data_IF_505943593123
#
_entry.id   IF_505943593123
#
_cell.length_a   1.000
_cell.length_b   1.000
_cell.length_c   1.000
_cell.angle_alpha   90.00
_cell.angle_beta   90.00
_cell.angle_gamma   90.00
#
_symmetry.space_group_name_H-M   'P 1'
#
loop_
_entity.id
_entity.type
_entity.pdbx_description
1 polymer ?
#
# COMPACT_ATOMS: atom_id res chain seq x y z
N UNK A 1 -8.82 4.20 8.57
CA UNK A 1 -9.05 5.52 8.50
C UNK A 1 -8.40 6.61 7.96
N UNK A 2 -8.16 6.97 7.09
CA UNK A 2 -7.31 8.11 6.27
C UNK A 2 -6.91 9.34 6.22
N UNK A 3 -5.55 9.59 6.71
CA UNK A 3 -5.29 10.79 7.34
C UNK A 3 -5.21 11.69 5.64
N UNK A 4 -4.96 13.12 5.50
CA UNK A 4 -4.95 14.19 5.20
C UNK A 4 -3.58 14.48 5.04
N UNK A 5 -2.55 14.17 4.22
CA UNK A 5 -1.42 14.40 4.11
C UNK A 5 -1.23 15.71 4.23
N UNK A 6 -1.86 17.19 3.95
CA UNK A 6 -1.81 18.26 3.82
C UNK A 6 -1.98 18.93 5.55
N UNK A 7 -2.39 18.07 6.30
CA UNK A 7 -2.37 17.80 7.55
C UNK A 7 -1.85 16.96 8.66
N UNK A 8 -1.16 16.48 8.09
CA UNK A 8 -0.50 14.64 8.81
C UNK A 8 0.47 15.43 10.14
N UNK A 9 -0.01 15.17 11.19
CA UNK A 9 0.82 15.09 12.37
C UNK A 9 2.16 14.72 12.35
N UNK A 10 3.48 15.15 12.50
CA UNK A 10 4.84 14.65 12.30
C UNK A 10 4.71 13.06 12.83
N UNK A 11 3.95 12.98 13.97
CA UNK A 11 3.76 11.18 14.74
C UNK A 11 3.22 10.62 13.74
N UNK A 12 2.06 10.86 13.31
CA UNK A 12 1.51 9.68 12.10
C UNK A 12 2.28 9.10 11.39
N UNK A 13 3.07 10.90 10.67
CA UNK A 13 3.81 10.20 9.25
C UNK A 13 4.86 8.97 9.62
N UNK A 14 5.81 8.88 10.89
CA UNK A 14 6.11 8.45 11.54
C UNK A 14 5.94 6.46 11.68
N UNK A 15 4.38 7.05 12.15
CA UNK A 15 3.93 5.61 12.64
C UNK A 15 3.56 4.79 11.42
N UNK A 16 3.44 5.70 10.75
CA UNK A 16 2.81 5.10 8.95
C UNK A 16 4.06 4.81 7.90
N UNK A 17 5.32 5.17 8.33
CA UNK A 17 6.86 4.57 7.91
C UNK A 17 6.87 4.11 8.56
N UNK A 18 7.18 3.49 9.94
CA UNK A 18 7.02 2.36 10.49
C UNK A 18 6.28 0.75 9.92
N UNK A 19 5.00 1.08 9.43
CA UNK A 19 4.12 0.25 9.31
C UNK A 19 4.37 -0.17 7.86
N UNK A 20 4.77 0.49 7.11
CA UNK A 20 4.63 0.64 5.46
C UNK A 20 6.09 1.57 5.17
N UNK A 21 7.21 0.52 4.53
CA UNK A 21 8.85 0.89 4.20
C UNK A 21 8.47 1.83 3.03
N UNK A 22 8.87 3.29 3.12
CA UNK A 22 9.30 4.10 2.48
C UNK A 22 9.39 3.65 0.83
N UNK A 23 10.55 2.37 1.27
CA UNK A 23 11.38 1.83 -0.55
C UNK A 23 10.15 0.72 -0.53
N UNK A 24 9.38 0.43 -0.28
CA UNK A 24 8.46 -0.05 -1.01
C UNK A 24 7.70 0.37 -1.72
N UNK A 25 6.81 1.74 -0.99
CA UNK A 25 5.68 2.45 -1.67
C UNK A 25 6.73 3.12 -3.06
N UNK A 26 8.27 3.55 -2.74
CA UNK A 26 9.16 3.59 -3.87
C UNK A 26 9.05 3.05 -5.22
N UNK A 27 9.39 1.33 -4.77
CA UNK A 27 9.90 0.59 -5.59
C UNK A 27 8.25 0.76 -6.50
N UNK A 28 7.45 0.55 -6.23
CA UNK A 28 5.74 0.57 -6.63
C UNK A 28 5.38 1.95 -7.33
N UNK A 29 5.68 2.94 -6.74
CA UNK A 29 5.23 4.53 -7.24
C UNK A 29 6.24 5.31 -6.93
N UNK A 30 7.27 5.42 -7.74
CA UNK A 30 8.44 6.43 -7.61
C UNK A 30 8.52 7.76 -6.90
N UNK A 31 7.22 8.75 -7.44
CA UNK A 31 6.92 9.74 -7.18
C UNK A 31 6.62 10.08 -5.21
N UNK A 32 5.72 9.30 -5.52
CA UNK A 32 4.98 9.38 -4.04
C UNK A 32 5.43 8.76 -3.22
N UNK A 33 6.65 7.67 -3.29
CA UNK A 33 7.60 7.14 -2.82
C UNK A 33 8.81 7.60 -2.38
N UNK A 34 9.03 8.43 -3.39
CA UNK A 34 10.25 9.72 -3.10
C UNK A 34 9.27 10.99 -1.93
N UNK A 35 7.99 11.71 -2.25
CA UNK A 35 7.23 12.38 -1.51
C UNK A 35 7.17 11.69 -0.05
N UNK A 36 6.78 10.33 -0.49
CA UNK A 36 6.43 9.90 1.33
C UNK A 36 7.54 9.96 2.32
N UNK A 37 8.41 9.48 1.26
CA UNK A 37 10.14 9.34 2.10
C UNK A 37 10.94 10.63 2.67
N UNK A 38 10.06 11.70 1.79
CA UNK A 38 10.50 13.10 2.21
C UNK A 38 9.69 13.33 3.56
N UNK A 39 8.66 12.85 3.39
CA UNK A 39 7.33 13.61 4.44
C UNK A 39 8.01 12.63 5.90
N UNK A 40 8.43 11.46 5.44
CA UNK A 40 9.34 10.84 6.76
C UNK A 40 10.55 11.51 7.19
N UNK A 41 11.38 11.65 6.70
CA UNK A 41 12.46 12.31 6.77
C UNK A 41 12.23 13.92 7.26
N UNK A 42 11.44 14.78 7.12
CA UNK A 42 11.02 15.66 8.02
C UNK A 42 10.35 15.95 8.97
N UNK A 43 9.43 14.38 9.09
CA UNK A 43 9.11 14.49 10.00
C UNK A 43 9.89 14.12 11.36
N UNK A 44 10.96 12.83 10.94
CA UNK A 44 12.52 12.80 11.99
C UNK A 44 13.11 13.64 12.46
N UNK A 45 13.28 14.91 11.59
CA UNK A 45 13.85 16.00 11.88
C UNK A 45 12.54 16.76 12.81
N UNK A 46 11.99 16.04 13.21
CA UNK A 46 10.73 17.31 14.21
C UNK A 46 9.90 18.42 13.62
N UNK A 47 10.54 18.68 11.86
CA UNK A 47 9.48 19.27 10.97
C UNK A 47 8.07 18.85 11.15
N UNK A 48 6.78 20.17 10.65
CA UNK A 48 5.76 19.69 9.76
C UNK A 48 6.21 19.56 8.64
N UNK A 49 5.90 18.47 8.19
CA UNK A 49 5.30 17.98 6.62
C UNK A 49 4.45 18.95 5.64
N UNK A 50 4.57 20.22 6.17
CA UNK A 50 3.39 21.17 5.24
C UNK A 50 4.57 21.24 4.14
N UNK A 51 3.75 21.63 2.67
CA UNK A 51 4.36 21.61 1.72
C UNK A 51 5.75 22.24 1.52
N UNK A 52 5.72 23.67 2.43
CA UNK A 52 6.85 24.54 2.34
C UNK A 52 8.39 23.47 2.45
N UNK A 53 8.08 22.98 3.69
CA UNK A 53 9.18 22.31 4.80
C UNK A 53 9.55 21.28 3.59
N UNK A 54 8.97 20.45 2.96
CA UNK A 54 8.72 19.62 2.08
C UNK A 54 9.38 19.97 0.52
N UNK A 55 9.64 21.04 0.10
CA UNK A 55 10.25 21.89 -0.96
C UNK A 55 11.40 22.04 -0.51
N UNK A 56 11.40 22.85 0.56
CA UNK A 56 13.05 23.17 1.27
C UNK A 56 13.74 21.71 1.00
N UNK A 57 13.36 20.87 1.95
CA UNK A 57 13.77 19.26 2.03
C UNK A 57 14.39 18.94 0.68
N UNK A 58 13.36 18.76 -0.24
CA UNK A 58 13.74 18.30 -1.64
C UNK A 58 15.04 18.99 -2.56
N UNK A 59 14.58 20.82 -2.23
CA UNK A 59 15.77 21.70 -2.51
C UNK A 59 17.29 21.52 -2.07
N UNK A 60 17.10 21.32 -0.83
CA UNK A 60 18.30 21.14 0.30
C UNK A 60 18.77 19.79 -0.30
N UNK A 61 18.04 18.82 -1.09
CA UNK A 61 18.63 17.26 -1.40
C UNK A 61 19.13 17.04 -2.66
N UNK A 62 18.28 18.20 -3.26
CA UNK A 62 19.19 18.34 -4.84
C UNK A 62 18.24 16.71 -5.60
N UNK A 63 16.66 16.62 -5.13
CA UNK A 63 15.63 15.33 -5.24
C UNK A 63 15.18 16.34 -6.61
N UNK A 64 15.38 17.73 -6.61
CA UNK A 64 14.33 17.55 -8.06
C UNK A 64 14.74 17.82 -9.32
N UNK A 65 16.32 17.18 -9.71
CA UNK A 65 16.97 16.86 -10.62
C UNK A 65 16.26 15.90 -11.79
N UNK A 66 16.51 16.07 -13.26
CA UNK A 66 15.83 15.07 -14.02
C UNK A 66 14.56 14.61 -14.12
N UNK A 67 14.32 13.29 -14.93
CA UNK A 67 12.82 12.92 -15.09
C UNK A 67 12.38 12.47 -13.41
N UNK A 68 12.97 12.42 -12.70
CA UNK A 68 11.96 11.79 -11.38
C UNK A 68 12.01 12.96 -10.57
N UNK A 69 13.00 13.99 -10.61
CA UNK A 69 12.72 15.14 -9.71
C UNK A 69 11.42 15.93 -9.95
N UNK A 70 11.70 15.88 -11.71
CA UNK A 70 10.14 16.61 -12.25
C UNK A 70 9.09 15.84 -11.76
N UNK A 71 8.98 14.38 -11.90
CA UNK A 71 7.56 13.78 -11.46
C UNK A 71 7.14 14.24 -9.93
N UNK A 72 8.28 14.10 -9.10
CA UNK A 72 8.50 14.53 -7.42
C UNK A 72 8.08 15.83 -7.51
N UNK A 73 8.46 17.10 -8.15
CA UNK A 73 8.12 18.40 -8.17
C UNK A 73 6.29 18.53 -8.42
N UNK A 74 5.50 17.70 -9.83
CA UNK A 74 4.52 17.57 -9.84
C UNK A 74 3.91 16.69 -8.67
N UNK A 75 4.03 16.30 -7.93
CA UNK A 75 3.26 15.69 -6.14
C UNK A 75 3.27 16.94 -5.66
N UNK A 76 4.98 17.43 -5.45
CA UNK A 76 4.65 18.17 -4.32
C UNK A 76 3.81 19.42 -4.33
N UNK A 77 3.88 20.30 -6.20
CA UNK A 77 2.64 21.05 -6.27
C UNK A 77 1.55 20.89 -6.17
N UNK A 78 1.29 19.57 -6.55
CA UNK A 78 -0.36 19.05 -5.91
C UNK A 78 -0.44 19.14 -4.83
N UNK A 79 0.49 18.58 -3.50
CA UNK A 79 0.19 18.99 -2.36
C UNK A 79 0.36 20.10 -1.90
N UNK A 80 0.78 21.25 -2.68
CA UNK A 80 0.92 22.51 -2.52
C UNK A 80 -0.80 23.27 -2.46
N UNK A 81 -0.84 22.72 -3.58
CA UNK A 81 -2.53 23.53 -4.17
C UNK A 81 -3.86 22.59 -3.89
N UNK A 82 -3.16 21.44 -3.17
CA UNK A 82 -4.81 20.32 -2.83
C UNK A 82 -5.56 21.01 -1.33
N UNK A 83 -5.87 21.51 -1.77
CA UNK A 83 -7.34 21.96 -0.79
C UNK A 83 -8.56 21.17 -1.13
N UNK A 84 -8.08 19.76 -0.87
CA UNK A 84 -9.23 18.84 -0.40
C UNK A 84 -9.04 17.48 -1.13
N UNK A 85 -7.91 17.27 -1.88
CA UNK A 85 -7.40 15.99 -2.38
C UNK A 85 -6.57 15.37 -1.68
N UNK A 86 -7.07 15.21 -0.07
CA UNK A 86 -6.10 14.21 0.50
C UNK A 86 -5.32 13.39 0.04
N UNK A 87 -3.68 13.61 0.07
CA UNK A 87 -2.87 12.56 -0.75
C UNK A 87 -2.62 11.43 0.94
N UNK A 88 -3.28 10.50 0.85
CA UNK A 88 -3.52 9.92 2.09
C UNK A 88 -2.76 8.62 2.43
N UNK A 89 -2.30 9.33 3.91
CA UNK A 89 -1.20 8.07 4.69
C UNK A 89 -1.99 6.91 4.46
N UNK A 90 -0.68 5.82 3.97
CA UNK A 90 -1.07 4.66 4.08
C UNK A 90 -1.26 4.40 5.71
N UNK A 91 -2.12 3.68 6.50
CA UNK A 91 -2.33 3.39 7.54
C UNK A 91 -2.14 1.89 7.81
N UNK A 92 -2.81 1.27 6.13
CA UNK A 92 -2.05 -0.39 6.09
C UNK A 92 -1.39 -0.90 5.16
N UNK A 93 -0.69 -1.87 4.87
CA UNK A 93 -0.59 -2.45 3.65
C UNK A 93 -1.52 -2.33 2.82
N UNK A 94 -2.92 -2.94 2.94
CA UNK A 94 -4.03 -2.77 2.44
C UNK A 94 -4.36 -1.53 1.63
N UNK A 95 -4.28 -0.12 2.26
CA UNK A 95 -3.91 1.15 1.88
C UNK A 95 -3.27 1.40 0.65
N UNK A 96 -1.63 0.72 0.83
CA UNK A 96 -0.42 0.88 -0.09
C UNK A 96 -1.11 0.04 -1.28
N UNK A 97 -1.25 -1.21 -0.83
CA UNK A 97 -1.72 -1.76 -2.29
C UNK A 97 -3.53 -1.25 -2.81
N UNK A 98 -4.39 -0.50 -2.54
CA UNK A 98 -5.18 0.05 -2.73
C UNK A 98 -4.94 1.30 -3.98
N UNK A 99 -3.89 2.01 -3.03
CA UNK A 99 -2.85 2.81 -3.88
C UNK A 99 -2.55 3.31 -5.38
N UNK A 100 -1.61 1.38 -4.97
CA UNK A 100 -0.68 1.28 -6.59
C UNK A 100 -1.23 0.42 -7.48
N UNK A 101 -2.79 0.02 -7.05
CA UNK A 101 -3.70 -0.92 -8.03
C UNK A 101 -4.53 0.35 -9.04
N UNK A 102 -4.84 1.65 -8.13
CA UNK A 102 -5.24 2.59 -8.43
C UNK A 102 -4.16 3.41 -9.47
N UNK A 103 -3.08 3.75 -9.06
CA UNK A 103 -1.97 4.37 -10.36
C UNK A 103 -1.75 3.80 -11.43
N UNK A 104 -1.87 1.78 -10.62
CA UNK A 104 -1.46 1.55 -12.00
C UNK A 104 -2.73 1.42 -12.82
N UNK A 105 -4.07 1.65 -12.34
CA UNK A 105 -4.77 1.95 -13.32
C UNK A 105 -4.76 2.86 -14.12
N UNK A 106 -4.58 3.81 -13.29
CA UNK A 106 -4.58 5.40 -14.08
C UNK A 106 -3.23 5.84 -14.95
N UNK A 107 -2.19 4.95 -15.43
CA UNK A 107 -1.71 4.60 -15.75
C UNK A 107 -2.14 4.45 -17.02
N UNK A 108 -2.70 3.07 -16.71
CA UNK A 108 -2.71 2.10 -18.03
C UNK A 108 -3.59 2.83 -18.76
N UNK A 109 -5.15 3.57 -18.01
CA UNK A 109 -5.80 4.40 -18.50
C UNK A 109 -5.88 5.52 -19.67
N UNK A 110 -4.33 6.33 -19.11
CA UNK A 110 -3.55 7.19 -19.71
C UNK A 110 -3.26 6.56 -21.05
N UNK A 111 -2.19 5.72 -20.77
CA UNK A 111 -1.54 4.58 -22.11
C UNK A 111 -2.60 4.18 -23.20
N UNK A 112 -3.81 4.28 -22.48
CA UNK A 112 -4.75 3.84 -23.39
C UNK A 112 -5.09 5.09 -24.02
N UNK A 113 -5.44 6.25 -23.49
CA UNK A 113 -5.87 7.50 -24.41
C UNK A 113 -4.72 7.63 -25.30
N UNK A 114 -3.32 8.00 -24.78
CA UNK A 114 -1.84 8.26 -25.78
C UNK A 114 -2.23 7.54 -26.82
N UNK A 115 -2.41 6.05 -26.78
CA UNK A 115 -2.47 5.17 -28.29
C UNK A 115 -3.80 4.95 -28.94
N UNK A 116 -5.13 5.74 -28.56
CA UNK A 116 -6.66 5.03 -28.59
C UNK A 116 -6.47 5.67 -30.05
N UNK A 117 -6.42 6.68 -30.52
CA UNK A 117 -5.89 7.37 -31.96
C UNK A 117 -5.11 6.54 -33.15
N UNK A 118 -4.03 5.73 -32.60
CA UNK A 118 -2.90 5.53 -33.38
C UNK A 118 -3.00 3.42 -33.87
N UNK A 119 -3.37 3.10 -32.47
CA UNK A 119 -3.81 1.34 -32.49
C UNK A 119 -4.73 0.84 -33.36
N UNK A 120 -5.03 0.08 -33.95
CA UNK A 120 -6.52 -0.90 -34.66
C UNK A 120 -6.99 -1.52 -33.64
N UNK A 121 -8.70 -1.37 -33.75
CA UNK A 121 -9.39 -2.28 -32.89
C UNK A 121 -9.08 -3.47 -32.07
N UNK A 122 -7.90 -4.61 -33.24
CA UNK A 122 -7.60 -5.50 -32.16
C UNK A 122 -6.36 -5.35 -31.66
N UNK A 123 -5.60 -4.65 -31.57
CA UNK A 123 -5.09 -3.99 -31.10
C UNK A 123 -5.07 -3.45 -29.96
N UNK A 124 -5.62 -2.34 -29.85
CA UNK A 124 -6.44 -1.56 -28.48
C UNK A 124 -7.15 -2.83 -27.75
N UNK A 125 -8.10 -4.13 -28.24
CA UNK A 125 -8.79 -4.78 -27.55
C UNK A 125 -8.09 -5.60 -26.96
N UNK A 126 -6.13 -6.44 -27.60
CA UNK A 126 -5.32 -7.18 -26.61
C UNK A 126 -4.66 -6.34 -25.63
N UNK A 127 -4.40 -4.81 -25.58
CA UNK A 127 -3.81 -4.07 -24.79
C UNK A 127 -5.01 -3.70 -23.49
N UNK A 128 -6.14 -3.67 -24.13
CA UNK A 128 -7.22 -3.69 -22.99
C UNK A 128 -7.29 -5.23 -21.90
N UNK A 129 -7.03 -5.87 -22.63
CA UNK A 129 -7.26 -7.33 -21.78
C UNK A 129 -5.72 -7.74 -21.46
N UNK A 130 -4.85 -7.39 -22.32
CA UNK A 130 -3.55 -7.31 -20.92
C UNK A 130 -3.64 -6.73 -19.83
N UNK A 131 -4.02 -5.03 -20.09
CA UNK A 131 -3.67 -4.29 -18.97
C UNK A 131 -4.87 -4.67 -17.53
N UNK A 132 -6.11 -5.02 -18.12
CA UNK A 132 -7.12 -5.46 -17.31
C UNK A 132 -6.38 -6.76 -16.28
N UNK A 133 -6.01 -7.65 -17.11
CA UNK A 133 -5.29 -8.97 -16.47
C UNK A 133 -4.45 -8.93 -15.65
N UNK A 134 -3.26 -7.98 -16.07
CA UNK A 134 -2.25 -7.34 -15.31
C UNK A 134 -3.11 -6.72 -13.77
N UNK A 135 -3.62 -6.11 -14.22
CA UNK A 135 -4.18 -5.25 -12.83
C UNK A 135 -4.66 -6.46 -11.87
N UNK A 136 -5.69 -7.62 -12.48
CA UNK A 136 -6.44 -8.42 -11.45
C UNK A 136 -5.40 -9.24 -10.74
N UNK A 137 -4.24 -9.69 -11.73
CA UNK A 137 -3.05 -10.15 -11.01
C UNK A 137 -2.44 -9.69 -9.80
N UNK A 138 -2.35 -8.08 -10.40
CA UNK A 138 -1.68 -7.91 -8.89
C UNK A 138 -2.31 -7.61 -8.02
N UNK A 139 -3.90 -7.51 -8.17
CA UNK A 139 -5.02 -7.36 -6.96
C UNK A 139 -4.84 -8.91 -6.16
N UNK A 140 -4.88 -10.07 -6.95
CA UNK A 140 -4.84 -11.41 -6.71
C UNK A 140 -3.51 -11.57 -5.40
N UNK A 141 -2.62 -11.34 -6.13
CA UNK A 141 -1.15 -11.40 -5.61
C UNK A 141 -1.21 -10.46 -4.05
N UNK A 142 -1.55 -9.12 -4.36
CA UNK A 142 -1.96 -8.57 -2.85
C UNK A 142 -2.89 -9.47 -1.78
N UNK A 143 -4.08 -9.78 -2.36
CA UNK A 143 -4.81 -10.68 -1.31
C UNK A 143 -4.64 -11.93 -0.95
N UNK A 144 -3.73 -12.53 -1.67
CA UNK A 144 -2.86 -13.66 -1.39
C UNK A 144 -1.56 -12.92 0.16
N UNK A 145 -0.96 -12.04 -0.49
CA UNK A 145 0.19 -11.81 0.43
C UNK A 145 -0.87 -11.30 1.78
N UNK A 146 -2.03 -10.48 2.34
CA UNK A 146 -2.66 -10.35 3.18
C UNK A 146 -3.27 -11.08 4.14
N UNK A 147 -3.72 -12.56 3.22
CA UNK A 147 -4.15 -13.83 3.97
C UNK A 147 -2.81 -14.41 4.45
N UNK A 148 -1.73 -14.14 3.69
CA UNK A 148 -0.60 -15.04 4.60
C UNK A 148 0.03 -14.59 5.76
N UNK A 149 0.32 -12.84 5.60
CA UNK A 149 0.34 -11.99 6.71
C UNK A 149 -0.85 -12.12 8.04
N UNK A 150 -2.18 -12.17 7.80
CA UNK A 150 -3.26 -12.86 8.60
C UNK A 150 -3.04 -14.15 9.15
N UNK A 151 -2.98 -15.15 8.53
CA UNK A 151 -2.68 -16.10 8.82
C UNK A 151 -1.05 -16.95 10.29
N UNK A 152 -0.14 -15.64 9.77
CA UNK A 152 0.72 -15.48 10.68
C UNK A 152 0.79 -14.79 11.81
N UNK A 153 -0.64 -13.95 12.35
CA UNK A 153 -0.27 -13.44 13.03
C UNK A 153 -1.69 -14.17 13.94
N UNK A 154 -2.72 -14.67 13.38
CA UNK A 154 -3.46 -16.01 14.69
C UNK A 154 -2.56 -16.77 14.96
N UNK A 155 -1.41 -17.56 14.25
CA UNK A 155 -0.49 -18.26 14.63
C UNK A 155 0.72 -17.97 15.73
N UNK A 156 0.62 -16.57 16.09
CA UNK A 156 1.66 -16.10 17.19
C UNK A 156 1.12 -16.23 18.12
N UNK A 157 -0.29 -16.26 18.60
CA UNK A 157 -1.21 -15.89 19.51
C UNK A 157 -1.77 -17.44 20.55
N UNK A 158 -1.52 -18.43 19.66
CA UNK A 158 -2.12 -19.39 20.37
C UNK A 158 -1.38 -20.02 21.23
N UNK A 159 -1.23 -19.69 22.65
CA UNK A 159 -0.54 -20.15 23.93
C UNK A 159 -1.23 -21.56 24.05
N UNK A 160 -0.10 -22.33 24.31
CA UNK A 160 0.13 -24.17 24.14
C UNK A 160 -0.94 -24.89 24.85
N UNK A 161 -1.93 -23.80 25.85
CA UNK A 161 -2.85 -24.71 26.98
C UNK A 161 -4.03 -24.60 26.03
N UNK A 162 -4.36 -24.21 25.43
CA UNK A 162 -5.67 -24.47 24.94
C UNK A 162 -5.88 -25.92 23.88
N UNK A 163 -4.97 -26.33 23.25
CA UNK A 163 -4.50 -27.44 22.41
C UNK A 163 -4.79 -28.69 23.10
N UNK A 164 -4.35 -28.41 24.31
CA UNK A 164 -3.99 -29.63 25.03
C UNK A 164 -5.23 -29.98 25.86
N UNK A 165 -6.44 -29.14 26.18
CA UNK A 165 -7.69 -29.73 26.60
C UNK A 165 -8.66 -30.26 25.96
N UNK A 166 -8.44 -29.17 24.59
CA UNK A 166 -9.63 -30.06 23.52
C UNK A 166 -9.21 -31.21 23.07
N UNK A 167 -7.95 -32.30 23.17
CA UNK A 167 -7.53 -33.29 22.88
C UNK A 167 -8.12 -34.59 23.92
N UNK A 168 -7.82 -33.67 25.14
CA UNK A 168 -8.20 -34.73 26.26
C UNK A 168 -10.10 -34.98 26.34
N UNK A 169 -10.38 -33.73 26.20
CA UNK A 169 -12.16 -34.02 26.08
C UNK A 169 -12.67 -34.99 24.60
N UNK A 170 -11.62 -34.97 23.69
CA UNK A 170 -11.93 -35.78 22.71
C UNK A 170 -11.70 -37.61 22.43
N UNK A 171 -11.00 -37.89 23.50
CA UNK A 171 -10.63 -38.81 23.72
C UNK A 171 -11.39 -39.65 25.19
N UNK A 172 -12.01 -38.77 25.66
CA UNK A 172 -13.47 -39.19 26.48
C UNK A 172 -14.20 -39.38 25.90
N UNK A 173 -14.80 -38.81 25.11
CA UNK A 173 -15.76 -38.51 23.99
C UNK A 173 -15.55 -40.42 23.41
N UNK A 174 -14.50 -40.55 22.65
CA UNK A 174 -14.38 -41.53 22.38
C UNK A 174 -13.80 -42.77 22.93
N UNK A 175 -13.73 -42.17 23.76
CA UNK A 175 -14.13 -44.00 25.18
C UNK A 175 -15.04 -44.33 26.07
N UNK A 176 -16.20 -43.40 25.82
CA UNK A 176 -17.75 -43.42 26.14
C UNK A 176 -18.63 -44.34 25.43
N UNK A 177 -18.24 -44.38 24.05
CA UNK A 177 -18.98 -44.78 22.83
C UNK A 177 -19.40 -46.16 22.53
N UNK A 178 -18.27 -46.85 23.49
CA UNK A 178 -17.77 -48.77 22.66
C UNK A 178 -18.61 -49.35 23.59
N UNK A 179 -19.89 -49.03 24.67
CA UNK A 179 -20.77 -49.85 25.06
C UNK A 179 -21.93 -49.64 24.68
N UNK A 180 -22.36 -49.82 23.63
CA UNK A 180 -23.61 -50.26 23.07
C UNK A 180 -23.67 -50.87 22.05
N UNK A 181 -23.16 -52.17 22.09
CA UNK A 181 -23.17 -53.49 20.94
C UNK A 181 -23.44 -54.57 21.95
N UNK A 182 -24.32 -55.15 22.24
CA UNK A 182 -24.68 -56.60 22.46
C UNK A 182 -26.00 -56.55 22.50
#
# INVERSE_FOLDING_TARGET
MLLDLAAADPAAVLRSAELVPTEEVRQLQPAAGAAYALMASVAEAGEDPAADNLMAAALRDGLLAGQQGEALKRVLLALATAHGEALRLPTSRADVAGLILRARAEQFAYALGLNAGTLGEAELVRAIRGGCAALLGSAAEFARAQLAAGATADDAGAEPAEVAELEAEQLELTAGSGEVAA
#
